data_IF_505872265481
#
_entry.id   IF_505872265481
#
_cell.length_a   1.000
_cell.length_b   1.000
_cell.length_c   1.000
_cell.angle_alpha   90.00
_cell.angle_beta   90.00
_cell.angle_gamma   90.00
#
_symmetry.space_group_name_H-M   'P 1'
#
loop_
_entity.id
_entity.type
_entity.pdbx_description
1 polymer ?
#
# COMPACT_ATOMS: atom_id res chain seq x y z
N UNK A 1 90.14 -35.71 -34.83
CA UNK A 1 89.49 -34.22 -35.24
C UNK A 1 87.93 -35.13 -34.47
N UNK A 2 87.84 -34.24 -33.20
CA UNK A 2 86.86 -34.25 -32.83
C UNK A 2 85.94 -32.82 -32.68
N UNK A 3 84.60 -32.51 -32.84
CA UNK A 3 84.02 -31.44 -32.36
C UNK A 3 82.91 -31.57 -31.59
N UNK A 4 82.82 -31.33 -30.79
CA UNK A 4 82.20 -31.56 -29.54
C UNK A 4 80.70 -30.17 -29.67
N UNK A 5 79.35 -30.69 -29.91
CA UNK A 5 78.44 -29.56 -30.41
C UNK A 5 77.65 -29.37 -28.84
N UNK A 6 77.74 -27.96 -28.15
CA UNK A 6 76.95 -28.10 -27.06
C UNK A 6 75.80 -27.50 -27.73
N UNK A 7 74.89 -28.35 -26.67
CA UNK A 7 73.46 -27.66 -26.75
C UNK A 7 73.18 -26.42 -25.57
N UNK A 8 72.93 -25.80 -25.78
CA UNK A 8 72.36 -24.38 -24.84
C UNK A 8 71.29 -24.69 -24.52
N UNK A 9 70.50 -24.69 -23.20
CA UNK A 9 68.77 -25.17 -23.08
C UNK A 9 68.60 -23.30 -22.85
N UNK A 10 68.33 -22.37 -23.64
CA UNK A 10 67.28 -21.39 -23.31
C UNK A 10 65.54 -21.51 -22.41
N UNK A 11 66.36 -21.39 -21.41
CA UNK A 11 65.34 -20.64 -20.53
C UNK A 11 64.70 -19.75 -20.62
N UNK A 12 62.90 -19.98 -21.15
CA UNK A 12 62.21 -18.76 -21.06
C UNK A 12 62.07 -18.01 -20.25
N UNK A 13 62.55 -16.58 -19.63
CA UNK A 13 61.34 -16.50 -18.53
C UNK A 13 60.20 -16.00 -18.61
N UNK A 14 58.91 -17.00 -18.27
CA UNK A 14 57.90 -16.53 -18.34
C UNK A 14 57.15 -15.48 -17.19
N UNK A 15 57.07 -14.04 -17.97
CA UNK A 15 56.71 -12.82 -17.49
C UNK A 15 55.63 -13.22 -16.17
N UNK A 16 56.08 -13.20 -14.96
CA UNK A 16 55.16 -13.43 -13.94
C UNK A 16 54.38 -12.09 -14.39
N UNK A 17 52.67 -12.59 -14.86
CA UNK A 17 51.57 -12.21 -15.29
C UNK A 17 50.70 -12.08 -13.72
N UNK A 18 51.17 -12.16 -13.00
CA UNK A 18 50.05 -12.66 -11.51
C UNK A 18 49.92 -11.72 -11.10
N UNK A 19 50.68 -9.86 -11.23
CA UNK A 19 50.32 -8.61 -10.57
C UNK A 19 49.37 -7.93 -11.31
N UNK A 20 49.10 -8.23 -12.56
CA UNK A 20 48.34 -7.95 -13.64
C UNK A 20 46.89 -8.26 -12.97
N UNK A 21 47.44 -9.51 -13.00
CA UNK A 21 45.92 -10.59 -12.81
C UNK A 21 45.04 -10.00 -11.06
N UNK A 22 46.02 -9.82 -10.35
CA UNK A 22 45.80 -9.19 -9.27
C UNK A 22 45.15 -7.76 -9.22
N UNK A 23 45.64 -6.82 -10.08
CA UNK A 23 44.89 -6.07 -10.23
C UNK A 23 43.57 -6.04 -10.47
N UNK A 24 43.27 -6.72 -11.74
CA UNK A 24 41.93 -7.07 -12.27
C UNK A 24 41.36 -7.32 -10.92
N UNK A 25 41.72 -8.41 -10.08
CA UNK A 25 40.55 -8.98 -9.65
C UNK A 25 40.40 -7.75 -8.52
N UNK A 26 41.04 -6.82 -7.89
CA UNK A 26 41.19 -5.56 -7.35
C UNK A 26 39.82 -4.89 -7.41
N UNK A 27 39.92 -4.12 -9.07
CA UNK A 27 39.08 -3.95 -9.42
C UNK A 27 37.50 -3.68 -9.46
N UNK A 28 38.13 -5.44 -10.39
CA UNK A 28 36.46 -6.27 -9.95
C UNK A 28 35.67 -6.26 -8.92
N UNK A 29 36.68 -6.27 -7.84
CA UNK A 29 35.92 -6.08 -6.25
C UNK A 29 35.22 -5.35 -5.89
N UNK A 30 36.02 -3.94 -6.28
CA UNK A 30 35.89 -2.67 -5.83
C UNK A 30 34.85 -1.86 -6.82
N UNK A 31 34.72 -2.33 -8.06
CA UNK A 31 33.27 -2.62 -9.06
C UNK A 31 32.48 -3.47 -8.57
N UNK A 32 32.18 -4.62 -7.85
CA UNK A 32 31.25 -5.11 -6.92
C UNK A 32 30.82 -4.82 -5.92
N UNK A 33 31.50 -3.80 -5.45
CA UNK A 33 31.45 -3.27 -4.08
C UNK A 33 30.69 -1.76 -4.06
N UNK A 34 31.22 -1.59 -5.16
CA UNK A 34 30.82 0.14 -5.18
C UNK A 34 29.55 -0.33 -6.48
N UNK A 35 29.01 -1.18 -7.02
CA UNK A 35 27.79 -1.42 -7.60
C UNK A 35 27.03 -1.99 -6.20
N UNK A 36 27.05 -2.63 -5.29
CA UNK A 36 26.41 -3.06 -4.73
C UNK A 36 26.23 -1.88 -3.50
N UNK A 37 27.06 -1.44 -3.29
CA UNK A 37 26.83 0.30 -2.15
C UNK A 37 26.01 1.05 -3.10
N UNK A 38 25.75 1.37 -4.88
CA UNK A 38 25.02 2.27 -5.16
C UNK A 38 23.70 1.63 -5.32
N UNK A 39 23.91 0.12 -5.72
CA UNK A 39 22.39 -0.74 -5.29
C UNK A 39 21.70 -0.36 -3.76
N UNK A 40 22.84 -0.08 -2.73
CA UNK A 40 22.14 0.16 -1.18
C UNK A 40 22.02 1.45 -1.12
N UNK A 41 22.00 2.60 -2.80
CA UNK A 41 21.60 4.15 -2.20
C UNK A 41 20.35 3.64 -1.31
N UNK A 42 19.87 4.56 -0.45
CA UNK A 42 18.55 3.91 0.50
C UNK A 42 17.01 4.69 -0.51
N UNK A 43 17.17 4.13 -1.29
CA UNK A 43 15.43 4.64 -2.00
C UNK A 43 14.92 4.54 -1.10
N UNK A 44 14.31 5.80 -0.83
CA UNK A 44 13.27 6.53 0.39
C UNK A 44 12.78 5.45 1.16
N UNK A 45 13.12 4.57 2.12
CA UNK A 45 12.77 3.82 3.08
C UNK A 45 11.28 4.00 3.24
N UNK A 46 10.57 3.39 2.55
CA UNK A 46 8.74 3.69 3.39
C UNK A 46 8.86 3.83 4.68
N UNK A 47 8.05 5.09 4.84
CA UNK A 47 8.48 5.34 6.72
C UNK A 47 7.47 4.50 7.30
N UNK A 48 7.72 3.71 8.27
CA UNK A 48 7.77 2.81 9.40
C UNK A 48 6.70 3.11 10.55
N UNK A 49 5.85 4.12 9.79
CA UNK A 49 4.47 4.50 10.38
C UNK A 49 3.05 3.69 10.00
N UNK A 50 2.22 3.54 10.59
CA UNK A 50 0.78 3.24 9.71
C UNK A 50 -0.33 3.95 10.38
N UNK A 51 -1.37 4.13 9.95
CA UNK A 51 -2.65 4.64 10.47
C UNK A 51 -3.79 3.05 10.24
N UNK A 52 -4.62 3.28 11.16
CA UNK A 52 -5.61 2.30 10.90
C UNK A 52 -6.84 3.36 11.35
N UNK A 53 -7.53 3.68 10.24
CA UNK A 53 -8.80 4.53 10.55
C UNK A 53 -10.48 3.24 10.68
N UNK A 54 -10.60 3.36 11.76
CA UNK A 54 -11.62 2.26 12.26
C UNK A 54 -13.33 2.96 12.33
N UNK A 55 -13.79 3.43 11.21
CA UNK A 55 -15.12 3.81 11.14
C UNK A 55 -16.10 3.20 11.56
N UNK A 56 -15.82 2.30 10.52
CA UNK A 56 -16.80 1.05 10.59
C UNK A 56 -17.27 0.13 12.02
N UNK A 57 -16.01 0.43 12.91
CA UNK A 57 -16.22 -0.84 14.01
C UNK A 57 -17.86 0.30 15.06
N UNK A 58 -17.82 1.17 14.29
CA UNK A 58 -19.62 1.83 15.13
C UNK A 58 -20.72 0.84 14.83
N UNK A 59 -20.71 -0.12 13.81
CA UNK A 59 -21.78 -0.50 13.68
C UNK A 59 -20.90 -2.44 13.49
N UNK A 60 -19.74 -2.59 13.15
CA UNK A 60 -19.00 -3.85 13.66
C UNK A 60 -17.45 -3.55 14.12
N UNK A 61 -17.84 -3.23 15.24
CA UNK A 61 -16.39 -3.54 16.55
C UNK A 61 -15.75 -5.02 15.95
N UNK A 62 -14.48 -4.87 16.02
CA UNK A 62 -13.57 -5.59 15.65
C UNK A 62 -12.59 -5.82 16.84
N UNK A 63 -12.60 -6.35 18.14
CA UNK A 63 -11.11 -5.81 18.61
C UNK A 63 -9.84 -6.79 18.29
N UNK A 64 -10.34 -7.97 17.72
CA UNK A 64 -9.70 -8.99 17.45
C UNK A 64 -8.90 -8.46 16.32
N UNK A 65 -9.38 -7.62 15.57
CA UNK A 65 -8.41 -7.38 14.00
C UNK A 65 -7.06 -6.09 13.69
N UNK A 66 -8.42 -4.95 15.05
CA UNK A 66 -7.43 -4.59 15.61
C UNK A 66 -5.86 -5.07 16.59
N UNK A 67 -5.97 -5.60 17.54
CA UNK A 67 -5.03 -6.26 17.98
C UNK A 67 -4.15 -6.99 17.11
N UNK A 68 -4.86 -8.14 16.17
CA UNK A 68 -3.95 -8.80 15.34
C UNK A 68 -2.88 -7.52 14.01
N UNK A 69 -3.60 -7.05 13.82
CA UNK A 69 -3.34 -5.78 12.61
C UNK A 69 -2.10 -5.01 13.52
N UNK A 70 -2.71 -4.30 14.68
CA UNK A 70 -1.11 -3.89 15.76
C UNK A 70 -0.19 -5.00 15.63
N UNK A 71 -0.20 -5.61 16.22
CA UNK A 71 0.79 -6.66 16.40
C UNK A 71 1.34 -7.12 15.38
N UNK A 72 1.15 -7.08 14.33
CA UNK A 72 2.08 -7.85 12.48
C UNK A 72 2.72 -6.49 12.48
N UNK A 73 2.16 -5.55 12.02
CA UNK A 73 2.76 -4.00 12.12
C UNK A 73 3.86 -3.95 13.16
N UNK A 74 3.83 -3.66 14.29
CA UNK A 74 4.67 -3.04 15.32
C UNK A 74 6.11 -4.52 15.33
N UNK A 75 5.44 -5.66 15.29
CA UNK A 75 6.64 -6.84 15.31
C UNK A 75 7.77 -6.60 13.58
N UNK A 76 6.83 -5.73 12.95
CA UNK A 76 7.32 -5.35 11.01
C UNK A 76 8.23 -4.07 11.22
N UNK A 77 7.99 -3.51 12.97
CA UNK A 77 8.68 -1.98 13.22
C UNK A 77 7.89 -0.64 12.79
N UNK A 78 6.58 -1.15 13.06
CA UNK A 78 5.73 0.21 12.54
C UNK A 78 5.35 0.89 14.32
N UNK A 79 5.59 2.00 14.12
CA UNK A 79 4.78 3.09 14.73
C UNK A 79 2.90 3.24 14.39
N UNK A 80 2.36 2.68 14.86
CA UNK A 80 0.56 2.53 14.66
C UNK A 80 -0.50 3.29 15.60
N UNK A 81 -0.99 4.07 14.53
CA UNK A 81 -1.78 4.71 15.19
C UNK A 81 -3.28 4.35 15.07
N UNK A 82 -3.79 4.20 15.76
CA UNK A 82 -5.53 3.71 15.73
C UNK A 82 -6.49 5.18 15.80
N UNK A 83 -7.16 4.75 14.93
CA UNK A 83 -8.77 5.88 15.26
C UNK A 83 -9.60 5.74 15.45
N UNK A 84 -10.19 5.40 16.22
CA UNK A 84 -11.43 4.69 16.10
C UNK A 84 -12.38 5.60 15.60
N UNK A 85 -13.93 5.55 15.49
CA UNK A 85 -15.43 5.77 14.79
C UNK A 85 -15.01 7.36 15.38
N UNK A 86 -15.18 7.82 16.11
CA UNK A 86 -15.21 9.54 16.43
C UNK A 86 -14.19 10.12 15.80
N UNK A 87 -12.83 9.26 15.56
CA UNK A 87 -11.24 10.09 15.44
C UNK A 87 -11.19 9.93 14.10
N UNK A 88 -11.97 9.29 13.34
CA UNK A 88 -12.20 9.27 11.51
C UNK A 88 -12.98 10.10 10.98
N UNK A 89 -11.91 11.22 10.49
CA UNK A 89 -12.85 12.90 10.37
C UNK A 89 -12.45 13.01 9.16
N UNK A 90 -13.37 13.75 8.39
CA UNK A 90 -12.71 14.52 7.23
C UNK A 90 -11.17 15.33 7.61
N UNK A 91 -11.12 16.04 8.80
CA UNK A 91 -10.02 16.63 9.18
C UNK A 91 -9.05 15.68 9.31
N UNK A 92 -8.93 14.32 9.51
CA UNK A 92 -8.10 13.38 9.72
C UNK A 92 -7.75 13.17 8.16
N UNK A 93 -8.75 12.72 7.38
CA UNK A 93 -8.20 12.43 6.04
C UNK A 93 -7.69 13.45 5.22
N UNK A 94 -8.11 14.77 5.32
CA UNK A 94 -7.03 15.88 4.52
C UNK A 94 -5.40 15.76 4.97
N UNK A 95 -5.52 15.89 6.77
CA UNK A 95 -4.01 16.02 7.08
C UNK A 95 -3.16 14.46 6.93
N UNK A 96 -3.78 13.21 6.65
CA UNK A 96 -3.21 12.05 6.55
C UNK A 96 -2.05 11.90 5.43
N UNK A 97 -1.92 12.49 3.98
CA UNK A 97 -0.77 12.53 3.24
C UNK A 97 0.60 13.48 4.05
N UNK A 98 0.24 14.30 5.24
CA UNK A 98 1.29 15.29 5.80
C UNK A 98 2.12 14.39 7.02
N UNK A 99 1.13 13.07 7.22
CA UNK A 99 1.57 12.66 8.91
C UNK A 99 2.78 11.21 8.36
N UNK A 100 3.37 11.20 7.23
CA UNK A 100 4.60 10.39 6.79
C UNK A 100 3.82 8.83 7.16
N UNK A 101 2.72 8.27 7.05
CA UNK A 101 2.02 6.86 7.28
C UNK A 101 3.01 6.08 5.75
N UNK A 102 3.76 4.97 6.08
CA UNK A 102 3.74 4.09 4.60
C UNK A 102 2.71 3.19 4.78
N UNK A 103 1.96 2.64 5.33
CA UNK A 103 0.40 1.99 5.61
C UNK A 103 -0.65 2.63 6.58
N UNK A 104 -1.82 2.86 5.19
CA UNK A 104 -2.79 3.55 6.04
C UNK A 104 -4.18 1.88 5.42
N UNK A 105 -4.78 2.11 6.67
CA UNK A 105 -5.82 1.33 6.37
C UNK A 105 -7.17 1.73 6.47
N UNK A 106 -7.94 2.03 5.62
CA UNK A 106 -9.29 2.26 5.77
C UNK A 106 -10.53 1.77 6.08
N UNK A 107 -11.11 1.11 7.44
CA UNK A 107 -11.54 0.32 7.29
C UNK A 107 -13.16 0.98 8.07
N UNK A 108 -13.90 1.20 6.77
CA UNK A 108 -14.97 2.48 6.59
C UNK A 108 -15.91 1.81 5.46
N UNK A 109 -17.32 2.38 6.13
CA UNK A 109 -18.09 2.01 4.86
C UNK A 109 -17.82 2.46 3.49
N UNK A 110 -18.33 1.87 2.25
CA UNK A 110 -18.47 2.29 1.17
C UNK A 110 -19.34 1.79 0.15
N UNK A 111 -19.85 2.99 -0.81
CA UNK A 111 -20.80 2.98 -1.70
C UNK A 111 -20.58 3.47 -3.08
N UNK A 112 -21.23 3.06 -3.98
CA UNK A 112 -21.21 3.20 -5.84
C UNK A 112 -22.03 4.76 -5.72
N UNK A 113 -21.16 5.64 -6.11
CA UNK A 113 -21.62 6.73 -6.33
C UNK A 113 -22.45 6.87 -8.32
N UNK A 114 -23.83 6.99 -8.68
CA UNK A 114 -24.45 6.91 -9.68
C UNK A 114 -24.89 8.20 -9.72
N UNK A 115 -25.10 8.50 -10.98
CA UNK A 115 -26.17 9.56 -11.86
C UNK A 115 -27.61 9.00 -11.40
N UNK A 116 -28.56 10.31 -11.42
CA UNK A 116 -29.92 9.88 -11.66
C UNK A 116 -30.54 8.63 -12.46
N UNK A 117 -29.48 8.82 -14.17
CA UNK A 117 -29.45 7.42 -15.42
C UNK A 117 -29.00 6.52 -14.23
N UNK A 118 -28.83 5.67 -13.40
CA UNK A 118 -28.03 4.89 -13.03
C UNK A 118 -26.40 4.43 -13.27
N UNK A 119 -26.08 5.56 -14.49
CA UNK A 119 -24.62 5.60 -14.03
C UNK A 119 -23.81 5.75 -13.59
N UNK A 120 -22.48 4.85 -13.56
CA UNK A 120 -21.51 4.55 -12.34
C UNK A 120 -20.40 5.77 -12.62
N UNK A 121 -20.46 6.57 -11.52
CA UNK A 121 -19.53 7.24 -11.41
C UNK A 121 -18.10 7.63 -10.80
N UNK A 122 -17.99 6.11 -10.15
CA UNK A 122 -17.28 5.80 -9.01
C UNK A 122 -17.45 5.54 -8.02
N UNK A 123 -16.73 4.97 -6.99
CA UNK A 123 -16.87 5.25 -5.25
C UNK A 123 -16.68 6.01 -4.39
N UNK A 124 -17.19 5.90 -3.17
CA UNK A 124 -16.90 6.74 -1.84
C UNK A 124 -16.29 6.20 -0.44
N UNK A 125 -15.95 6.65 -0.09
CA UNK A 125 -15.37 6.70 1.37
C UNK A 125 -16.51 7.19 2.41
N UNK A 126 -17.06 6.52 3.61
CA UNK A 126 -17.91 6.33 4.11
C UNK A 126 -16.88 7.17 4.99
N UNK A 127 -16.38 8.33 5.61
CA UNK A 127 -15.73 8.92 6.72
C UNK A 127 -15.80 9.23 8.10
N UNK A 128 -16.90 10.65 8.26
CA UNK A 128 -17.41 10.72 9.25
C UNK A 128 -18.53 10.99 9.35
N UNK A 129 -20.08 10.48 10.31
CA UNK A 129 -21.22 11.48 10.54
C UNK A 129 -21.51 12.76 9.96
N UNK A 130 -22.83 12.68 9.34
CA UNK A 130 -22.74 13.87 8.29
C UNK A 130 -24.00 14.41 8.86
N UNK A 131 -24.63 15.18 9.21
CA UNK A 131 -26.17 16.34 8.81
C UNK A 131 -26.04 16.74 7.37
N UNK A 132 -27.66 17.32 7.50
CA UNK A 132 -27.72 18.49 6.53
C UNK A 132 -26.75 19.89 6.57
N UNK A 133 -26.30 19.89 7.45
CA UNK A 133 -25.51 21.48 7.82
C UNK A 133 -24.27 20.96 7.66
N UNK A 134 -23.55 19.63 7.78
CA UNK A 134 -22.28 19.62 8.14
C UNK A 134 -21.85 19.46 6.72
N UNK A 135 -20.44 20.39 6.73
CA UNK A 135 -19.36 20.82 5.49
C UNK A 135 -20.81 21.17 4.37
N UNK A 136 -21.41 22.11 4.68
CA UNK A 136 -22.35 22.80 3.29
C UNK A 136 -21.89 22.81 2.56
N UNK A 137 -20.61 24.36 2.38
CA UNK A 137 -20.04 24.55 1.34
C UNK A 137 -19.65 23.49 1.03
N UNK A 138 -18.74 22.56 1.16
CA UNK A 138 -18.28 21.23 0.23
C UNK A 138 -19.20 20.18 -0.07
N UNK A 139 -20.32 20.12 0.28
CA UNK A 139 -21.73 19.52 0.42
C UNK A 139 -22.22 19.93 -1.23
N UNK A 140 -22.53 21.24 -0.98
CA UNK A 140 -23.10 22.24 -1.80
C UNK A 140 -22.32 22.38 -3.42
N UNK A 141 -21.04 22.49 -3.23
CA UNK A 141 -20.15 22.40 -3.96
C UNK A 141 -19.66 21.52 -4.64
N UNK A 142 -20.14 20.08 -4.66
CA UNK A 142 -19.98 19.17 -4.88
C UNK A 142 -18.68 18.08 -4.35
N UNK A 143 -17.90 18.63 -3.59
CA UNK A 143 -16.83 18.10 -2.89
C UNK A 143 -17.01 16.70 -2.33
N UNK A 144 -18.21 17.23 -1.36
CA UNK A 144 -18.24 15.82 -0.27
C UNK A 144 -19.81 15.48 -1.19
N UNK A 145 -20.34 14.44 -0.58
CA UNK A 145 -21.50 13.98 -0.94
C UNK A 145 -21.95 13.24 0.77
N UNK A 146 -23.47 13.11 0.63
CA UNK A 146 -24.14 12.13 1.70
C UNK A 146 -24.77 11.08 1.12
N UNK A 147 -24.14 10.33 1.99
CA UNK A 147 -24.41 8.36 1.62
C UNK A 147 -24.80 7.92 2.84
N UNK A 148 -25.81 6.85 2.70
CA UNK A 148 -26.37 5.93 3.95
C UNK A 148 -25.71 4.55 3.37
N UNK A 149 -25.00 4.11 4.59
CA UNK A 149 -24.73 2.92 4.49
C UNK A 149 -26.10 1.73 4.24
N UNK A 150 -25.96 0.55 4.06
CA UNK A 150 -27.43 -0.54 3.46
C UNK A 150 -28.14 -0.58 5.01
N UNK A 151 -27.44 -1.07 6.14
CA UNK A 151 -27.26 -1.20 7.71
C UNK A 151 -27.43 -0.51 8.23
N UNK A 152 -27.70 0.70 7.83
CA UNK A 152 -27.60 1.96 8.92
C UNK A 152 -28.33 2.74 8.67
N UNK A 153 -29.19 3.71 9.54
CA UNK A 153 -29.87 5.15 9.41
C UNK A 153 -28.97 6.57 9.59
N UNK A 154 -27.49 6.24 9.66
CA UNK A 154 -26.90 7.47 10.13
C UNK A 154 -26.55 7.41 8.94
N UNK A 155 -26.46 9.35 8.27
CA UNK A 155 -25.59 9.50 7.22
C UNK A 155 -24.28 10.02 7.34
N UNK A 156 -23.69 9.83 6.25
CA UNK A 156 -21.82 9.95 6.16
C UNK A 156 -21.76 11.06 5.55
N UNK A 157 -20.57 11.78 5.64
CA UNK A 157 -19.99 12.23 4.62
C UNK A 157 -18.91 11.38 3.62
N UNK A 158 -19.38 11.18 2.90
CA UNK A 158 -18.96 10.44 1.61
C UNK A 158 -17.60 11.54 0.89
N UNK A 159 -16.35 10.97 0.89
CA UNK A 159 -15.36 11.37 -0.29
C UNK A 159 -15.00 10.54 -1.20
N UNK A 160 -15.67 11.47 -2.48
CA UNK A 160 -15.45 10.54 -3.70
C UNK A 160 -14.31 10.71 -4.74
N UNK A 161 -13.57 10.06 -5.28
CA UNK A 161 -12.23 10.63 -5.92
C UNK A 161 -11.42 12.04 -6.01
N UNK A 162 -12.64 12.95 -6.63
CA UNK A 162 -12.06 14.04 -6.59
C UNK A 162 -12.03 14.87 -4.93
N UNK A 163 -12.57 14.75 -4.27
CA UNK A 163 -11.97 14.87 -3.19
C UNK A 163 -10.69 14.77 -2.51
N UNK A 164 -10.00 13.74 -2.92
CA UNK A 164 -8.97 12.87 -2.41
C UNK A 164 -8.32 13.46 -3.60
N UNK A 165 -8.41 13.39 -4.12
CA UNK A 165 -7.27 14.75 -5.57
C UNK A 165 -7.76 16.25 -5.32
N UNK A 166 -8.07 16.43 -4.47
CA UNK A 166 -8.51 18.09 -4.53
C UNK A 166 -7.92 19.14 -3.14
N UNK A 167 -8.42 17.99 -1.61
CA UNK A 167 -9.21 18.52 -0.41
C UNK A 167 -7.40 17.97 0.33
N UNK A 168 -7.01 17.06 0.04
CA UNK A 168 -5.82 16.59 0.81
C UNK A 168 -4.61 17.66 0.68
N UNK A 169 -3.83 17.72 2.34
CA UNK A 169 -2.91 18.39 2.36
C UNK A 169 -1.64 17.67 1.98
N UNK A 170 -0.84 18.16 1.47
CA UNK A 170 0.67 17.44 1.11
C UNK A 170 0.37 16.44 -0.02
N UNK A 171 1.42 14.98 -0.25
CA UNK A 171 1.44 13.81 -0.47
C UNK A 171 2.29 13.15 0.26
N UNK A 172 1.50 11.50 -0.05
CA UNK A 172 1.93 10.67 0.71
C UNK A 172 3.30 10.03 0.18
N UNK A 173 4.54 9.37 1.25
CA UNK A 173 5.66 9.03 0.67
C UNK A 173 5.68 7.73 0.24
N UNK A 174 5.02 7.40 -0.99
CA UNK A 174 5.14 6.00 -1.34
C UNK A 174 4.19 5.07 -0.68
N UNK A 175 2.92 5.47 0.23
CA UNK A 175 2.28 4.71 0.83
C UNK A 175 1.54 3.63 0.66
N UNK A 176 1.21 2.60 1.10
CA UNK A 176 0.35 1.10 0.73
C UNK A 176 -1.24 1.88 1.01
N UNK A 177 -2.03 2.10 0.56
CA UNK A 177 -3.44 2.16 0.79
C UNK A 177 -4.44 1.11 0.76
N UNK A 178 -5.13 0.75 1.89
CA UNK A 178 -5.60 -0.55 2.01
C UNK A 178 -7.16 0.14 2.12
N UNK A 179 -8.30 0.69 1.05
CA UNK A 179 -9.30 0.73 1.25
C UNK A 179 -10.64 -0.30 1.43
N UNK A 180 -10.23 -1.05 3.01
CA UNK A 180 -11.40 -1.49 3.41
C UNK A 180 -12.53 -1.51 3.01
N UNK A 181 -13.14 -1.39 1.90
CA UNK A 181 -14.64 -1.03 2.23
C UNK A 181 -15.24 -1.27 0.73
N UNK A 182 -16.48 -1.55 0.50
CA UNK A 182 -17.50 -1.57 -0.87
C UNK A 182 -17.32 -0.35 -1.91
N UNK A 183 -17.30 -1.15 -3.28
CA UNK A 183 -16.92 -0.65 -4.53
C UNK A 183 -15.94 -0.08 -4.90
N UNK A 184 -14.88 0.32 -4.03
CA UNK A 184 -13.78 1.14 -3.80
C UNK A 184 -12.43 0.21 -4.78
N UNK A 185 -13.37 -1.15 -5.38
CA UNK A 185 -12.20 -1.58 -6.29
C UNK A 185 -13.08 -1.65 -7.67
N UNK A 186 -14.62 -1.44 -8.07
CA UNK A 186 -14.96 -1.60 -9.08
C UNK A 186 -14.72 -1.11 -10.59
N UNK A 187 -13.72 0.30 -10.13
CA UNK A 187 -12.58 0.51 -11.20
C UNK A 187 -11.45 1.04 -10.93
N UNK A 188 -10.67 1.91 -11.70
CA UNK A 188 -9.49 2.51 -10.81
C UNK A 188 -9.65 3.92 -10.61
N UNK A 189 -10.56 4.70 -10.47
CA UNK A 189 -10.48 6.16 -10.18
C UNK A 189 -10.42 6.40 -9.21
N UNK A 190 -10.70 5.58 -8.31
CA UNK A 190 -10.31 5.61 -6.40
C UNK A 190 -8.69 5.54 -6.55
N UNK A 191 -8.26 4.42 -7.21
CA UNK A 191 -6.52 4.23 -6.73
C UNK A 191 -6.04 5.54 -7.60
N UNK A 192 -6.61 5.72 -8.59
CA UNK A 192 -5.68 6.54 -9.23
C UNK A 192 -5.90 8.41 -8.68
N UNK A 193 -7.31 8.46 -7.65
CA UNK A 193 -6.96 9.75 -6.82
C UNK A 193 -5.61 9.81 -6.01
N UNK A 194 -5.76 8.16 -4.96
CA UNK A 194 -4.40 8.11 -4.57
C UNK A 194 -3.03 8.41 -4.63
N UNK A 195 -3.17 7.43 -6.42
CA UNK A 195 -1.36 7.83 -6.62
C UNK A 195 -1.25 9.20 -7.18
N UNK A 196 -2.14 9.98 -7.53
CA UNK A 196 -1.89 11.25 -7.87
C UNK A 196 -1.47 12.34 -6.65
N UNK A 197 -2.42 11.79 -5.62
CA UNK A 197 -1.52 11.92 -3.84
C UNK A 197 -0.06 11.68 -3.64
N UNK A 198 0.44 10.73 -4.47
CA UNK A 198 1.99 10.10 -4.30
C UNK A 198 2.05 8.03 -3.18
N UNK A 199 0.51 7.69 -3.23
CA UNK A 199 0.80 6.38 -2.76
C UNK A 199 1.29 5.39 -3.93
N UNK A 200 1.83 4.20 -3.64
CA UNK A 200 2.88 3.35 -4.40
C UNK A 200 1.30 2.33 -4.79
N UNK A 201 0.54 2.29 -4.00
CA UNK A 201 0.06 0.71 -3.68
C UNK A 201 -1.53 1.53 -3.91
N UNK A 202 -2.69 0.60 -4.01
CA UNK A 202 -3.85 1.06 -3.20
C UNK A 202 -4.64 -0.61 -3.96
N UNK A 203 -5.27 -0.93 -2.20
CA UNK A 203 -6.18 -2.23 -2.56
C UNK A 203 -7.83 -2.06 -2.02
N UNK A 204 -8.56 -2.02 -2.55
CA UNK A 204 -9.94 -2.25 -2.89
C UNK A 204 -10.42 -3.25 -2.95
N UNK A 205 -11.87 -3.38 -2.46
CA UNK A 205 -12.91 -4.55 -3.07
C UNK A 205 -13.97 -4.37 -3.94
N UNK A 206 -14.06 -5.50 -5.35
CA UNK A 206 -15.14 -5.30 -6.01
C UNK A 206 -16.16 -5.82 -5.45
N UNK A 207 -17.78 -4.39 -5.52
CA UNK A 207 -18.80 -5.59 -5.07
C UNK A 207 -18.86 -5.21 -3.94
N UNK A 208 -19.87 -5.92 -2.76
CA UNK A 208 -20.25 -5.85 -1.62
C UNK A 208 -19.34 -6.61 -0.93
N UNK A 209 -19.07 -6.56 0.09
CA UNK A 209 -17.87 -7.51 1.21
C UNK A 209 -18.31 -7.73 2.57
N UNK A 210 -18.27 -8.56 3.27
CA UNK A 210 -18.99 -8.48 4.33
C UNK A 210 -17.48 -8.02 5.39
N UNK A 211 -17.92 -7.65 6.73
CA UNK A 211 -16.92 -6.86 7.55
C UNK A 211 -15.69 -8.01 7.85
N UNK A 212 -15.90 -8.84 8.13
CA UNK A 212 -15.29 -10.69 8.29
C UNK A 212 -14.50 -10.64 7.54
N UNK A 213 -14.72 -10.60 6.61
CA UNK A 213 -13.96 -11.25 4.93
C UNK A 213 -12.70 -10.05 4.90
N UNK A 214 -13.13 -8.67 4.66
CA UNK A 214 -12.24 -7.70 4.68
C UNK A 214 -11.12 -7.92 6.01
N UNK A 215 -11.41 -7.61 7.07
CA UNK A 215 -10.84 -8.08 8.50
C UNK A 215 -10.20 -9.05 8.04
N UNK A 216 -10.34 -10.37 7.73
CA UNK A 216 -9.52 -11.70 7.60
C UNK A 216 -8.55 -11.90 5.95
N UNK A 217 -9.02 -10.72 5.38
CA UNK A 217 -8.14 -11.07 4.12
C UNK A 217 -7.33 -9.71 4.81
N UNK A 218 -7.52 -8.72 5.24
CA UNK A 218 -6.30 -7.68 5.79
C UNK A 218 -5.31 -8.08 6.26
N UNK A 219 -5.76 -9.11 7.34
CA UNK A 219 -4.68 -9.83 8.22
C UNK A 219 -4.09 -10.55 8.04
N UNK A 220 -4.23 -11.67 6.80
CA UNK A 220 -3.34 -12.37 5.93
C UNK A 220 -2.55 -11.61 5.11
N UNK A 221 -3.12 -10.52 4.38
CA UNK A 221 -2.62 -9.79 3.70
C UNK A 221 -1.13 -9.32 4.52
N UNK A 222 -1.41 -8.62 5.24
CA UNK A 222 -0.36 -7.58 6.07
C UNK A 222 0.75 -9.05 6.66
N UNK A 223 0.15 -10.06 7.07
CA UNK A 223 1.30 -11.26 7.83
C UNK A 223 1.97 -11.49 7.06
N UNK A 224 1.39 -11.67 5.20
CA UNK A 224 2.14 -11.84 4.11
C UNK A 224 3.39 -11.07 3.52
N UNK A 225 3.16 -9.61 3.70
CA UNK A 225 4.17 -8.86 3.04
C UNK A 225 5.18 -8.86 4.41
N UNK A 226 4.69 -8.59 5.45
CA UNK A 226 5.34 -8.09 7.28
C UNK A 226 6.22 -9.33 7.51
N UNK A 227 5.29 -10.13 8.18
CA UNK A 227 6.02 -11.27 8.68
C UNK A 227 7.09 -12.33 8.03
N UNK A 228 6.13 -12.55 6.58
CA UNK A 228 6.80 -13.66 5.72
C UNK A 228 7.68 -12.88 4.90
N UNK A 229 7.96 -11.39 4.69
CA UNK A 229 9.07 -10.54 3.84
C UNK A 229 8.30 -10.74 2.07
N UNK A 230 7.45 -11.26 1.83
CA UNK A 230 6.60 -11.08 0.17
C UNK A 230 6.53 -9.70 0.04
N UNK A 231 6.70 -9.78 -1.54
CA UNK A 231 6.06 -8.50 -2.20
C UNK A 231 4.52 -8.12 -1.75
N UNK A 232 4.29 -7.24 -2.48
CA UNK A 232 2.94 -6.62 -2.23
C UNK A 232 2.04 -7.84 -3.07
N UNK A 233 2.90 -7.58 -4.78
CA UNK A 233 1.61 -8.71 -5.85
C UNK A 233 1.86 -10.03 -5.06
N UNK A 234 2.77 -10.61 -4.70
CA UNK A 234 3.11 -11.93 -4.41
C UNK A 234 1.87 -12.48 -3.35
N UNK A 235 2.47 -11.37 -2.24
CA UNK A 235 1.30 -11.23 -0.89
C UNK A 235 -0.21 -11.84 -1.15
N UNK A 236 -0.90 -10.44 -1.94
CA UNK A 236 -2.16 -10.46 -2.42
C UNK A 236 -2.47 -11.20 -3.18
N UNK A 237 -1.62 -12.17 -4.65
CA UNK A 237 -1.95 -13.14 -5.11
C UNK A 237 -2.05 -14.46 -4.21
N UNK A 238 -1.31 -14.48 -3.63
CA UNK A 238 -1.88 -15.69 -2.20
C UNK A 238 -2.61 -15.56 -1.75
N UNK A 239 -3.00 -14.58 -0.92
CA UNK A 239 -4.19 -13.99 -0.34
C UNK A 239 -5.41 -14.17 -1.07
N UNK A 240 -5.49 -13.89 -2.22
CA UNK A 240 -6.69 -13.80 -2.98
C UNK A 240 -7.22 -15.32 -3.80
N UNK A 241 -6.06 -16.30 -3.50
CA UNK A 241 -5.93 -17.46 -3.95
C UNK A 241 -6.44 -18.17 -3.06
N UNK A 242 -5.99 -17.95 -1.82
CA UNK A 242 -6.54 -18.64 -0.21
C UNK A 242 -7.72 -18.83 0.18
N UNK A 243 -8.61 -17.22 -0.24
CA UNK A 243 -9.81 -17.06 0.44
C UNK A 243 -10.60 -16.98 -0.70
N UNK A 244 -10.18 -16.93 -1.78
CA UNK A 244 -11.52 -16.24 -3.20
C UNK A 244 -12.11 -15.44 -2.66
N UNK A 245 -12.98 -15.40 -3.73
CA UNK A 245 -14.45 -14.06 -3.42
C UNK A 245 -14.91 -14.01 -2.40
N UNK A 246 -15.42 -13.29 -1.55
CA UNK A 246 -16.64 -13.08 -0.39
C UNK A 246 -17.56 -14.34 -0.58
N UNK A 247 -17.78 -15.16 0.94
CA UNK A 247 -18.90 -16.46 0.60
C UNK A 247 -20.22 -15.90 0.73
N UNK A 248 -20.11 -14.49 1.37
CA UNK A 248 -21.79 -13.56 1.55
C UNK A 248 -21.89 -13.15 0.49
N UNK A 249 -21.17 -12.39 -0.36
CA UNK A 249 -21.58 -11.00 -1.19
C UNK A 249 -21.07 -11.04 -2.67
N UNK A 250 -19.94 -12.81 -2.52
CA UNK A 250 -19.33 -12.49 -3.78
C UNK A 250 -18.15 -11.74 -4.39
N UNK A 251 -17.96 -10.45 -3.28
CA UNK A 251 -16.97 -8.82 -3.75
C UNK A 251 -15.40 -9.91 -3.87
N UNK A 252 -15.04 -8.86 -4.35
CA UNK A 252 -13.32 -9.91 -4.81
C UNK A 252 -12.77 -8.77 -4.58
N UNK A 253 -10.92 -8.72 -3.84
CA UNK A 253 -9.88 -7.75 -3.44
C UNK A 253 -9.63 -7.81 -5.31
N UNK A 254 -8.99 -6.19 -5.26
CA UNK A 254 -8.14 -5.87 -6.38
C UNK A 254 -6.83 -5.39 -5.76
N UNK A 255 -6.07 -5.06 -6.41
CA UNK A 255 -4.52 -4.18 -6.31
C UNK A 255 -4.37 -3.02 -7.50
N UNK A 256 -4.47 -2.46 -7.28
CA UNK A 256 -3.30 -1.52 -7.83
C UNK A 256 -1.86 -1.04 -7.76
N UNK A 257 -1.11 -0.56 -8.63
CA UNK A 257 -0.11 -0.28 -8.51
C UNK A 257 0.31 1.06 -9.08
N UNK A 258 0.99 2.15 -8.90
CA UNK A 258 1.53 3.50 -9.36
C UNK A 258 2.46 3.03 -10.13
#
# INVERSE_FOLDING_TARGET
MASRRRRGIYFSRRGRRWPWILLILIIAIALISLTAYLSQRPGEETPKKAAILDGLSIDYPNKTFIESTKKILEQAGFTVDIYGPENTTLKLLKELPSKDYGLIVFRVHGGRIRQPIGLFMGSGLFIERCGPESHKREVEAGYLLLGRPFFSNETYCVAPPHYIIDKLHGRFKKAIIIAMSCFTGDDEVMAIAFFKRGAKAYIGFKGEISPTYGDTFTIKLLRKIYAENLSIQEAFNQVKEELGPDPHYNGTPILYLS
#
